data_IF_221908611025
#
_entry.id   IF_221908611025
#
_cell.length_a   1.000
_cell.length_b   1.000
_cell.length_c   1.000
_cell.angle_alpha   90.00
_cell.angle_beta   90.00
_cell.angle_gamma   90.00
#
_symmetry.space_group_name_H-M   'P 1'
#
loop_
_entity.id
_entity.type
_entity.pdbx_description
1 polymer ?
#
# COMPACT_ATOMS: atom_id res chain seq x y z
N UNK A 1 -7.99 -9.45 -17.76
CA UNK A 1 -6.97 -8.73 -18.06
C UNK A 1 -7.74 -7.01 -17.40
N UNK A 2 -6.79 -6.18 -16.33
CA UNK A 2 -7.76 -5.17 -16.06
C UNK A 2 -7.44 -4.33 -16.96
N UNK A 3 -8.21 -3.40 -17.51
CA UNK A 3 -7.91 -1.97 -18.36
C UNK A 3 -7.07 -1.05 -17.82
N UNK A 4 -6.80 -0.14 -18.76
CA UNK A 4 -5.78 1.08 -18.59
C UNK A 4 -6.98 1.85 -17.81
N UNK A 5 -8.16 1.83 -17.79
CA UNK A 5 -9.07 2.49 -16.97
C UNK A 5 -9.03 2.78 -15.80
N UNK A 6 -9.20 1.13 -15.23
CA UNK A 6 -9.07 0.73 -13.83
C UNK A 6 -8.24 0.64 -12.81
N UNK A 7 -6.83 0.82 -14.25
CA UNK A 7 -5.35 1.66 -13.21
C UNK A 7 -5.40 2.79 -13.15
N UNK A 8 -6.03 3.57 -13.94
CA UNK A 8 -5.95 5.24 -13.81
C UNK A 8 -6.91 5.62 -12.65
N UNK A 9 -8.35 5.11 -12.46
CA UNK A 9 -8.70 5.08 -11.05
C UNK A 9 -8.14 4.33 -9.87
N UNK A 10 -7.26 3.30 -10.01
CA UNK A 10 -6.84 3.14 -8.83
C UNK A 10 -5.61 3.88 -8.27
N UNK A 11 -5.11 4.74 -9.26
CA UNK A 11 -4.10 5.82 -8.96
C UNK A 11 -4.92 7.09 -8.26
N UNK A 12 -6.18 7.07 -8.67
CA UNK A 12 -6.83 8.38 -8.54
C UNK A 12 -6.66 9.42 -9.39
N UNK A 13 -6.99 8.99 -10.64
CA UNK A 13 -7.38 9.88 -11.82
C UNK A 13 -9.32 10.64 -11.81
N UNK A 14 -9.41 11.64 -12.30
CA UNK A 14 -10.36 11.76 -12.67
C UNK A 14 -10.51 11.52 -14.27
N UNK A 15 -11.80 11.28 -14.81
CA UNK A 15 -11.99 11.95 -16.62
C UNK A 15 -11.03 10.25 -17.30
N UNK A 16 -10.77 8.96 -16.52
CA UNK A 16 -10.33 8.02 -17.04
C UNK A 16 -10.41 7.82 -18.51
N UNK A 17 -11.33 7.44 -19.12
CA UNK A 17 -11.82 7.25 -20.29
C UNK A 17 -11.47 8.14 -21.39
N UNK A 18 -10.97 9.16 -20.78
CA UNK A 18 -10.57 10.54 -21.68
C UNK A 18 -9.22 10.65 -21.93
N UNK A 19 -8.41 10.48 -20.64
CA UNK A 19 -7.12 10.20 -20.29
C UNK A 19 -6.28 9.03 -21.11
N UNK A 20 -7.21 7.49 -20.91
CA UNK A 20 -6.86 6.56 -21.53
C UNK A 20 -6.55 6.77 -22.96
N UNK A 21 -7.47 7.08 -23.89
CA UNK A 21 -7.25 7.33 -25.27
C UNK A 21 -6.31 8.66 -25.44
N UNK A 22 -5.83 9.04 -24.71
CA UNK A 22 -4.53 10.39 -25.52
C UNK A 22 -3.47 9.38 -25.18
N UNK A 23 -3.57 8.36 -23.89
CA UNK A 23 -2.11 7.93 -23.54
C UNK A 23 -1.87 6.71 -24.18
N UNK A 24 -2.66 6.20 -24.99
CA UNK A 24 -3.24 4.16 -25.31
C UNK A 24 -1.57 4.47 -26.38
N UNK A 25 -1.07 5.44 -27.46
CA UNK A 25 -0.47 5.43 -28.06
C UNK A 25 1.22 6.36 -27.77
N UNK A 26 1.41 6.10 -26.49
CA UNK A 26 2.54 6.97 -26.10
C UNK A 26 3.67 5.78 -25.47
N UNK A 27 4.73 6.21 -26.13
CA UNK A 27 5.61 5.33 -25.32
C UNK A 27 6.80 6.30 -24.49
N UNK A 28 7.05 5.73 -23.89
CA UNK A 28 8.45 6.70 -22.45
C UNK A 28 10.05 5.70 -23.08
N UNK A 29 10.90 6.44 -23.37
CA UNK A 29 12.44 5.89 -23.04
C UNK A 29 12.61 5.91 -21.81
N UNK A 30 12.89 4.68 -21.17
CA UNK A 30 13.75 4.91 -20.30
C UNK A 30 15.24 3.68 -19.97
N UNK A 31 15.81 4.01 -19.58
CA UNK A 31 17.58 2.54 -19.46
C UNK A 31 17.89 2.54 -20.58
N UNK A 32 17.54 3.19 -21.75
CA UNK A 32 17.65 2.40 -22.97
C UNK A 32 16.74 1.42 -23.98
N UNK A 33 16.00 1.30 -22.58
CA UNK A 33 14.65 0.69 -23.41
C UNK A 33 13.15 1.50 -23.48
N UNK A 34 12.62 1.42 -24.65
CA UNK A 34 11.30 2.12 -25.64
C UNK A 34 9.82 0.76 -23.85
N UNK A 35 9.58 1.81 -23.61
CA UNK A 35 8.35 1.06 -22.61
C UNK A 35 6.83 1.93 -23.29
N UNK A 36 5.95 1.41 -23.27
CA UNK A 36 4.19 1.45 -23.50
C UNK A 36 3.95 1.94 -21.81
N UNK A 37 3.42 3.23 -22.37
CA UNK A 37 2.87 4.18 -21.06
C UNK A 37 1.50 3.42 -20.26
N UNK A 38 0.87 2.62 -21.23
CA UNK A 38 -0.15 1.92 -20.44
C UNK A 38 0.74 0.45 -19.75
N UNK A 39 1.71 -0.19 -19.71
CA UNK A 39 2.44 -0.84 -18.60
C UNK A 39 2.87 0.30 -17.88
N UNK A 40 3.18 1.03 -17.95
CA UNK A 40 4.06 1.83 -17.09
C UNK A 40 2.81 2.02 -15.52
N UNK A 41 1.79 2.51 -15.94
CA UNK A 41 0.22 2.84 -15.53
C UNK A 41 0.14 1.82 -14.93
N UNK A 42 -0.15 0.50 -15.29
CA UNK A 42 -0.41 -0.38 -15.29
C UNK A 42 0.06 -0.83 -13.37
N UNK A 43 1.87 -0.88 -13.29
CA UNK A 43 2.33 -1.40 -13.38
C UNK A 43 2.71 -0.67 -11.73
N UNK A 44 2.42 1.18 -11.95
CA UNK A 44 2.25 2.34 -10.77
C UNK A 44 1.23 1.82 -10.37
N UNK A 45 -0.51 0.94 -10.61
CA UNK A 45 -1.25 0.87 -9.97
C UNK A 45 -1.73 -0.36 -9.31
N UNK A 46 -0.58 -1.23 -9.81
CA UNK A 46 -0.25 -2.87 -8.51
C UNK A 46 0.33 -2.32 -8.02
N UNK A 47 1.56 -1.45 -7.53
CA UNK A 47 2.19 -0.95 -6.60
C UNK A 47 1.44 -0.04 -5.25
N UNK A 48 0.19 0.42 -5.75
CA UNK A 48 -0.35 1.42 -5.03
C UNK A 48 -1.24 0.42 -4.17
N UNK A 49 -1.70 -0.35 -4.85
CA UNK A 49 -2.62 -1.09 -4.40
C UNK A 49 -2.06 -2.45 -3.02
N UNK A 50 -0.43 -2.46 -3.94
CA UNK A 50 0.06 -4.00 -2.91
C UNK A 50 0.68 -2.22 -1.50
N UNK A 51 0.45 -1.45 -1.75
CA UNK A 51 0.95 -0.57 -0.35
C UNK A 51 -0.24 -0.41 0.55
N UNK A 52 -1.18 0.01 -0.33
CA UNK A 52 -2.94 0.17 0.95
C UNK A 52 -2.47 -1.20 1.24
N UNK A 53 -2.49 -2.76 1.05
CA UNK A 53 -2.53 -3.80 1.66
C UNK A 53 -1.18 -3.63 2.68
N UNK A 54 -0.51 -3.45 2.34
CA UNK A 54 0.53 -3.36 3.50
C UNK A 54 -0.09 -2.17 4.19
N UNK A 55 -0.49 -0.95 4.36
CA UNK A 55 -1.44 -0.13 5.07
C UNK A 55 -2.47 -0.78 5.88
N UNK A 56 -3.38 -1.84 5.46
CA UNK A 56 -4.03 -1.96 5.78
C UNK A 56 -3.97 -3.55 7.26
N UNK A 57 -2.96 -4.66 6.07
CA UNK A 57 -2.11 -5.39 7.13
C UNK A 57 -1.74 -4.81 8.38
N UNK A 58 -1.11 -3.60 8.64
CA UNK A 58 -0.07 -3.54 9.53
C UNK A 58 -1.17 -2.98 10.64
N UNK A 59 -2.02 -1.85 10.13
CA UNK A 59 -3.59 -1.87 11.16
C UNK A 59 -4.35 -2.77 11.69
N UNK A 60 -4.15 -3.67 10.50
CA UNK A 60 -4.81 -5.09 11.36
C UNK A 60 -4.51 -5.91 11.98
N UNK A 61 -3.17 -5.90 11.71
CA UNK A 61 -2.17 -6.78 13.15
C UNK A 61 -2.03 -6.26 13.79
N UNK A 62 -1.32 -4.89 14.07
CA UNK A 62 -1.95 -3.72 15.44
C UNK A 62 -2.80 -3.64 16.37
N UNK A 63 -4.35 -3.76 15.83
CA UNK A 63 -5.42 -4.29 16.31
C UNK A 63 -5.26 -5.81 17.13
N UNK A 64 -5.17 -6.66 16.15
CA UNK A 64 -4.86 -8.44 16.61
C UNK A 64 -4.02 -8.29 18.03
N UNK A 65 -3.05 -7.74 17.72
CA UNK A 65 -2.05 -7.72 18.62
C UNK A 65 -2.66 -6.92 20.32
N UNK A 66 -3.38 -6.05 20.02
CA UNK A 66 -3.76 -5.53 21.14
C UNK A 66 -4.42 -6.47 22.40
N UNK A 67 -5.15 -7.16 21.48
CA UNK A 67 -6.11 -8.44 22.27
C UNK A 67 -5.45 -9.11 23.03
N UNK A 68 -3.79 -9.62 22.18
CA UNK A 68 -3.33 -10.74 22.95
C UNK A 68 -2.43 -9.92 23.68
N UNK A 69 -1.70 -8.37 23.73
CA UNK A 69 -1.38 -8.11 25.21
C UNK A 69 -2.49 -7.73 26.18
N UNK A 70 -3.44 -7.88 26.47
CA UNK A 70 -4.33 -8.04 27.34
C UNK A 70 -4.85 -9.30 27.79
N UNK A 71 -4.40 -10.79 26.64
CA UNK A 71 -4.32 -11.92 27.36
C UNK A 71 -3.43 -11.91 28.20
N UNK A 72 -2.43 -11.96 27.59
CA UNK A 72 -0.85 -12.10 28.48
C UNK A 72 -1.09 -11.13 29.69
N UNK A 73 -1.54 -9.60 29.92
CA UNK A 73 -1.62 -9.35 30.95
C UNK A 73 -2.69 -9.86 32.09
N UNK A 74 -3.70 -10.15 31.81
CA UNK A 74 -4.38 -11.10 32.26
C UNK A 74 -3.65 -12.27 33.06
N UNK A 75 -3.00 -12.89 32.28
CA UNK A 75 -1.97 -14.00 32.22
C UNK A 75 -1.03 -13.61 33.87
N UNK A 76 -0.38 -12.35 33.63
CA UNK A 76 0.75 -11.87 34.60
C UNK A 76 1.63 -12.11 33.69
N UNK A 77 1.83 -12.57 32.59
CA UNK A 77 2.94 -13.07 31.78
C UNK A 77 3.36 -11.49 30.98
N UNK A 78 4.08 -11.01 31.98
CA UNK A 78 5.33 -9.44 31.33
C UNK A 78 5.79 -9.53 30.55
N UNK A 79 6.81 -10.51 30.40
CA UNK A 79 7.43 -10.47 29.23
C UNK A 79 6.82 -11.07 27.52
N UNK A 80 6.06 -11.63 27.92
CA UNK A 80 5.02 -11.88 26.40
C UNK A 80 3.97 -10.76 26.36
N UNK A 81 3.73 -9.89 27.68
CA UNK A 81 3.20 -8.87 27.02
C UNK A 81 4.02 -7.68 26.39
N UNK A 82 4.83 -7.42 26.82
CA UNK A 82 5.96 -6.70 26.52
C UNK A 82 6.20 -6.75 24.94
N UNK A 83 6.64 -8.45 24.89
CA UNK A 83 7.06 -8.54 23.65
C UNK A 83 6.09 -8.11 22.40
N UNK A 84 4.89 -8.77 22.64
CA UNK A 84 3.74 -8.33 21.76
C UNK A 84 3.30 -6.75 21.49
N UNK A 85 3.85 -5.99 22.97
CA UNK A 85 3.87 -4.32 22.53
C UNK A 85 5.02 -4.17 21.47
N UNK A 86 6.01 -4.53 21.48
CA UNK A 86 7.10 -4.78 20.73
C UNK A 86 6.50 -4.64 19.19
N UNK A 87 6.31 -6.24 18.91
CA UNK A 87 5.19 -6.10 17.76
C UNK A 87 4.50 -4.76 16.86
N UNK A 88 3.38 -4.92 18.47
CA UNK A 88 2.49 -4.05 17.99
C UNK A 88 3.45 -2.34 17.48
N UNK A 89 4.19 -2.16 18.17
CA UNK A 89 4.96 -1.18 17.54
C UNK A 89 5.68 -1.03 16.07
N UNK A 90 6.10 -2.32 15.89
CA UNK A 90 6.81 -2.31 14.27
C UNK A 90 5.50 -2.60 13.60
N UNK A 91 4.23 -3.22 13.80
CA UNK A 91 3.63 -2.51 12.58
C UNK A 91 2.74 -1.19 12.26
N UNK A 92 2.55 -0.95 13.79
CA UNK A 92 1.87 0.78 13.40
C UNK A 92 3.45 1.56 13.02
N UNK A 93 4.94 1.27 12.90
CA UNK A 93 5.66 1.90 12.13
C UNK A 93 5.81 1.82 10.60
N UNK A 94 5.63 0.35 10.07
CA UNK A 94 5.11 0.12 8.78
C UNK A 94 3.63 0.83 8.18
N UNK A 95 2.68 1.16 8.99
CA UNK A 95 2.00 1.79 8.45
C UNK A 95 2.07 3.16 8.25
N UNK A 96 3.08 4.19 9.99
CA UNK A 96 3.13 5.24 9.23
C UNK A 96 4.17 5.30 8.16
N UNK A 97 5.04 4.46 7.66
CA UNK A 97 5.46 5.01 6.90
C UNK A 97 4.98 5.12 5.29
N UNK A 98 4.13 3.78 5.34
CA UNK A 98 3.43 3.84 4.27
C UNK A 98 2.21 5.34 4.04
N UNK A 99 1.66 5.46 5.08
CA UNK A 99 0.93 6.98 5.22
C UNK A 99 1.44 8.32 5.20
N UNK A 100 2.69 8.16 5.60
CA UNK A 100 3.43 9.18 5.37
C UNK A 100 4.24 9.92 3.98
N UNK A 101 3.72 8.50 3.15
CA UNK A 101 4.87 8.75 1.66
C UNK A 101 3.52 8.94 0.91
N UNK A 102 2.21 9.30 1.16
CA UNK A 102 1.14 9.51 0.73
C UNK A 102 0.49 10.76 0.71
N UNK A 103 0.81 11.42 2.13
CA UNK A 103 0.69 12.81 2.75
C UNK A 103 1.62 13.73 1.71
N UNK A 104 3.22 13.58 1.08
CA UNK A 104 4.33 14.22 0.71
C UNK A 104 3.87 14.41 -0.74
N UNK A 105 2.47 14.98 -0.69
CA UNK A 105 2.05 15.24 -2.22
C UNK A 105 1.74 17.02 -1.70
#
# INVERSE_FOLDING_TARGET
>A
MSSVTDSLETLGFEDTDSLAGLIEAETVHHASREMDVTDIIHDLAVAQRELEQYRQGALSLAASLDDKVLEAEAAGDVERADALRRLKRSAMDVYGRVEKQQEGR
#
